data_IF_389480359895
#
_entry.id   IF_389480359895
#
_cell.length_a   1.000
_cell.length_b   1.000
_cell.length_c   1.000
_cell.angle_alpha   90.00
_cell.angle_beta   90.00
_cell.angle_gamma   90.00
#
_symmetry.space_group_name_H-M   'P 1'
#
loop_
_entity.id
_entity.type
_entity.pdbx_description
1 polymer ?
#
# COMPACT_ATOMS: atom_id res chain seq x y z
N UNK A 1 -7.70 -18.40 -3.77
CA UNK A 1 -7.55 -17.60 -2.06
C UNK A 1 -8.75 -16.78 -2.01
N UNK A 2 -9.05 -16.90 -0.44
CA UNK A 2 -9.71 -15.82 0.02
C UNK A 2 -8.93 -14.31 -0.03
N UNK A 3 -9.67 -13.56 -0.37
CA UNK A 3 -9.62 -12.16 -0.41
C UNK A 3 -9.49 -12.16 1.22
N UNK A 4 -7.99 -11.69 1.60
CA UNK A 4 -7.93 -11.17 3.00
C UNK A 4 -8.64 -10.48 3.76
N UNK A 5 -9.61 -10.55 4.92
CA UNK A 5 -10.27 -9.39 5.47
C UNK A 5 -10.03 -7.94 5.45
N UNK A 6 -8.77 -8.16 5.54
CA UNK A 6 -7.72 -6.72 5.28
C UNK A 6 -7.48 -6.05 4.28
N UNK A 7 -7.90 -6.79 3.03
CA UNK A 7 -7.63 -5.86 1.75
C UNK A 7 -8.94 -5.58 1.32
N UNK A 8 -10.03 -6.53 1.76
CA UNK A 8 -11.30 -5.53 1.69
C UNK A 8 -11.41 -4.21 2.65
N UNK A 9 -11.24 -4.48 3.68
CA UNK A 9 -11.24 -3.80 4.61
C UNK A 9 -10.72 -1.90 4.12
N UNK A 10 -9.42 -2.35 3.43
CA UNK A 10 -8.66 -1.52 2.72
C UNK A 10 -8.88 -0.94 2.00
N UNK A 11 -9.19 -1.84 0.85
CA UNK A 11 -10.14 -1.00 -0.52
C UNK A 11 -11.15 -0.33 0.22
N UNK A 12 -12.28 -0.66 1.12
CA UNK A 12 -13.61 0.19 1.74
C UNK A 12 -13.50 0.99 2.48
N UNK A 13 -11.94 1.83 3.03
CA UNK A 13 -11.24 2.72 3.86
C UNK A 13 -11.26 3.12 2.36
N UNK A 14 -9.87 3.09 1.59
CA UNK A 14 -9.56 4.06 0.37
C UNK A 14 -11.06 4.78 -0.92
N UNK A 15 -11.86 3.63 -0.80
CA UNK A 15 -13.00 4.31 -1.44
C UNK A 15 -13.82 5.01 -0.79
N UNK A 16 -13.63 5.36 0.75
CA UNK A 16 -14.04 6.08 1.37
C UNK A 16 -13.63 7.91 1.80
N UNK A 17 -12.27 7.42 2.05
CA UNK A 17 -11.61 8.36 2.61
C UNK A 17 -10.30 8.76 0.98
N UNK A 18 -10.02 8.57 0.14
CA UNK A 18 -8.91 8.59 -0.49
C UNK A 18 -7.62 7.90 -0.32
N UNK A 19 -7.35 7.77 1.07
CA UNK A 19 -6.15 7.58 1.09
C UNK A 19 -5.86 7.13 2.75
N UNK A 20 -4.62 6.10 2.69
CA UNK A 20 -4.65 5.13 4.22
C UNK A 20 -3.11 5.33 4.79
N UNK A 21 -3.08 5.17 5.65
CA UNK A 21 -1.39 4.93 6.57
C UNK A 21 -1.35 4.16 7.14
N UNK A 22 -0.56 3.00 6.93
CA UNK A 22 0.57 1.79 7.46
C UNK A 22 1.76 1.59 7.68
N UNK A 23 1.81 1.93 9.15
CA UNK A 23 3.40 1.57 8.88
C UNK A 23 4.39 2.63 8.92
N UNK A 24 3.64 3.95 8.67
CA UNK A 24 4.49 5.13 7.31
C UNK A 24 4.32 5.23 6.36
N UNK A 25 3.81 3.91 5.03
CA UNK A 25 3.60 3.87 4.29
C UNK A 25 2.52 4.71 4.06
N UNK A 26 2.23 5.43 3.05
CA UNK A 26 1.28 6.31 2.34
C UNK A 26 0.14 5.68 1.36
N UNK A 27 -0.94 5.13 1.60
CA UNK A 27 -1.18 4.69 0.50
C UNK A 27 -2.66 5.62 0.11
N UNK A 28 -2.42 5.88 -1.22
CA UNK A 28 -3.37 7.23 -2.07
C UNK A 28 -4.04 6.25 -3.02
N UNK A 29 -5.35 6.49 -2.82
CA UNK A 29 -6.61 5.97 -4.66
C UNK A 29 -6.38 7.01 -4.84
N UNK A 30 -6.52 7.16 -5.94
CA UNK A 30 -6.58 8.12 -7.47
C UNK A 30 -7.24 7.47 -8.45
N UNK A 31 -8.99 7.50 -8.98
CA UNK A 31 -9.43 7.00 -9.46
C UNK A 31 -9.14 5.18 -9.69
N UNK A 32 -8.63 4.51 -10.60
CA UNK A 32 -8.38 3.29 -10.55
C UNK A 32 -7.16 2.19 -10.27
N UNK A 33 -6.39 3.45 -9.54
CA UNK A 33 -4.92 3.51 -9.12
C UNK A 33 -5.01 3.66 -7.80
N UNK A 34 -3.97 3.00 -7.28
CA UNK A 34 -2.94 3.22 -5.80
C UNK A 34 -1.76 3.24 -5.93
N UNK A 35 -1.42 4.47 -5.43
CA UNK A 35 -0.21 5.15 -5.37
C UNK A 35 0.76 4.24 -3.92
N UNK A 36 1.41 3.77 -3.89
CA UNK A 36 2.49 3.27 -2.69
C UNK A 36 3.57 3.90 -2.62
N UNK A 37 3.46 4.80 -1.46
CA UNK A 37 5.08 5.91 -1.41
C UNK A 37 5.64 5.40 0.19
N UNK A 38 6.48 4.37 0.36
CA UNK A 38 7.25 3.71 1.27
C UNK A 38 7.45 4.84 3.16
N UNK A 39 7.89 5.12 3.90
CA UNK A 39 8.00 5.60 4.92
C UNK A 39 9.14 6.89 5.24
N UNK A 40 9.31 6.84 3.90
CA UNK A 40 10.95 8.15 3.38
C UNK A 40 10.00 8.86 2.44
N UNK A 41 8.75 8.64 1.99
CA UNK A 41 8.57 9.88 1.18
C UNK A 41 8.88 9.60 -0.58
N UNK A 42 9.10 8.37 -0.66
CA UNK A 42 9.53 7.59 -2.08
C UNK A 42 8.14 6.72 -2.68
N UNK A 43 7.64 7.41 -4.05
CA UNK A 43 7.00 6.22 -4.89
C UNK A 43 7.49 5.05 -5.04
N UNK A 44 6.95 3.60 -4.73
CA UNK A 44 7.73 2.28 -4.72
C UNK A 44 6.59 1.66 -5.82
N UNK A 45 5.57 2.35 -5.80
CA UNK A 45 4.65 1.49 -6.63
C UNK A 45 3.26 1.68 -6.59
N UNK A 46 2.81 0.96 -8.13
CA UNK A 46 1.17 1.46 -8.53
C UNK A 46 0.68 -0.18 -8.42
N UNK A 47 -0.57 0.12 -7.75
CA UNK A 47 -1.46 -1.59 -8.03
C UNK A 47 -2.88 -0.86 -8.42
N UNK A 48 -3.78 -1.68 -9.18
CA UNK A 48 -5.43 -1.79 -9.01
C UNK A 48 -6.10 -0.99 -8.18
N UNK A 49 -6.77 0.05 -7.91
CA UNK A 49 -7.68 0.07 -7.20
C UNK A 49 -9.26 -1.20 -6.61
N UNK A 50 -8.60 -1.79 -6.19
CA UNK A 50 -9.41 -3.30 -6.13
C UNK A 50 -8.77 -3.62 -4.75
N UNK A 51 -9.80 -5.26 -4.13
CA UNK A 51 -9.14 -6.23 -3.51
C UNK A 51 -8.04 -6.68 -3.35
N UNK A 52 -7.46 -6.74 -5.13
CA UNK A 52 -6.76 -7.49 -4.72
C UNK A 52 -5.10 -6.55 -4.73
N UNK A 53 -5.35 -5.51 -5.43
CA UNK A 53 -4.10 -4.56 -5.47
C UNK A 53 -3.72 -4.26 -4.22
N UNK A 54 -5.07 -3.96 -3.03
CA UNK A 54 -5.09 -3.84 -1.60
C UNK A 54 -4.46 -4.81 -1.10
N UNK A 55 -4.12 -5.95 -1.02
CA UNK A 55 -3.68 -7.06 -0.78
C UNK A 55 -2.48 -7.33 -1.04
N UNK A 56 -2.13 -6.65 -2.30
CA UNK A 56 -0.13 -6.91 -2.40
C UNK A 56 0.52 -5.57 -2.20
N UNK A 57 -0.53 -4.64 -1.68
CA UNK A 57 0.48 -3.28 -0.88
C UNK A 57 -0.04 -3.85 0.64
N UNK A 58 -0.52 -4.59 0.99
CA UNK A 58 -0.66 -5.39 2.63
C UNK A 58 0.70 -6.52 2.74
N UNK A 59 0.92 -7.11 1.59
CA UNK A 59 2.03 -8.17 1.33
C UNK A 59 2.75 -7.25 1.67
N UNK A 60 2.92 -6.33 0.78
CA UNK A 60 4.50 -5.57 0.36
C UNK A 60 5.16 -5.14 1.93
N UNK A 61 4.00 -4.41 2.55
CA UNK A 61 4.25 -2.98 3.61
C UNK A 61 4.57 -4.36 4.67
N UNK A 62 3.92 -5.76 4.75
CA UNK A 62 4.32 -6.92 5.99
C UNK A 62 5.74 -7.74 5.75
N UNK A 63 6.65 -7.70 4.63
CA UNK A 63 7.75 -8.59 4.39
C UNK A 63 9.01 -7.19 3.96
N UNK A 64 8.36 -5.62 3.98
CA UNK A 64 9.43 -4.40 3.85
C UNK A 64 10.00 -4.67 5.58
N UNK A 65 11.29 -5.18 5.47
CA UNK A 65 12.64 -5.19 6.78
C UNK A 65 12.87 -4.03 7.15
N UNK A 66 12.72 -3.05 6.17
CA UNK A 66 13.00 -1.57 6.29
C UNK A 66 14.75 -1.18 6.48
N UNK A 67 15.22 -2.83 5.93
CA UNK A 67 16.53 -2.45 5.60
C UNK A 67 16.15 -1.82 4.22
N UNK A 68 16.90 -0.73 4.58
CA UNK A 68 17.28 0.40 2.93
C UNK A 68 18.51 0.01 1.99
N UNK A 69 17.62 -0.50 0.96
CA UNK A 69 19.10 -0.54 -0.64
C UNK A 69 19.55 0.36 -0.90
N UNK A 70 19.28 1.40 0.17
CA UNK A 70 20.49 2.87 -0.29
C UNK A 70 21.85 2.63 0.93
N UNK A 71 23.05 2.15 0.38
CA UNK A 71 24.00 2.27 0.52
C UNK A 71 24.92 2.58 1.98
N UNK A 72 25.55 1.59 2.58
CA UNK A 72 26.90 2.05 3.55
C UNK A 72 27.29 3.47 2.83
N UNK A 73 27.90 4.25 3.41
CA UNK A 73 28.50 5.93 3.02
C UNK A 73 30.00 4.87 3.49
#
# INVERSE_FOLDING_TARGET
>A
MQPNIGSQELHQHLKTHGRAEIDGWAINADGAEIWLTNPYGIDVGFYDNDAEGCGRILERISTDDHEREWGTL
#
